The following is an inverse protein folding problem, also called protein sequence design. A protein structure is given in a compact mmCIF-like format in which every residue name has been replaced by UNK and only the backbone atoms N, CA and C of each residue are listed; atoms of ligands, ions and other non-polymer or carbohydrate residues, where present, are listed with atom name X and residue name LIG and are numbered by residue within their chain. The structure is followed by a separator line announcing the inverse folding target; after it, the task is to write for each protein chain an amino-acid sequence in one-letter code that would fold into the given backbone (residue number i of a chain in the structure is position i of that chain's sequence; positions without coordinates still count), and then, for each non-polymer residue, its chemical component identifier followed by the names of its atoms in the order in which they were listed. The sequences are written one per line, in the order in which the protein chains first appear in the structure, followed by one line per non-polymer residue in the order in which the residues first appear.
data_IF_106876260628
#
_entry.id   IF_106876260628
#
_cell.length_a   1.000
_cell.length_b   1.000
_cell.length_c   1.000
_cell.angle_alpha   90.00
_cell.angle_beta   90.00
_cell.angle_gamma   90.00
#
_symmetry.space_group_name_H-M   'P 1'
#
loop_
_entity.id
_entity.type
_entity.pdbx_description
1 polymer ?
#
# COMPACT_ATOMS: atom_id res chain seq x y z
N UNK A 1 30.50 -11.55 -8.40
CA UNK A 1 29.28 -10.67 -8.12
C UNK A 1 28.95 -10.54 -6.83
N UNK A 2 29.44 -9.20 -6.56
CA UNK A 2 29.17 -9.27 -4.37
C UNK A 2 27.64 -9.26 -4.35
N UNK A 3 27.10 -10.27 -4.62
CA UNK A 3 25.20 -10.02 -4.03
C UNK A 3 25.33 -9.30 -2.78
N UNK A 4 24.83 -8.05 -2.27
CA UNK A 4 24.30 -7.25 -1.69
C UNK A 4 22.88 -8.24 -1.15
N UNK A 5 23.26 -8.88 -0.11
CA UNK A 5 22.21 -9.35 0.76
C UNK A 5 21.56 -9.05 1.58
N UNK A 6 20.68 -8.66 1.80
CA UNK A 6 20.00 -8.01 3.20
C UNK A 6 20.25 -8.96 4.55
N UNK A 7 20.56 -8.07 5.89
CA UNK A 7 20.68 -8.66 7.13
C UNK A 7 20.04 -8.25 7.75
N UNK A 8 19.46 -9.14 8.88
CA UNK A 8 18.53 -8.37 10.13
C UNK A 8 19.20 -7.73 11.11
N UNK A 9 19.10 -6.51 11.33
CA UNK A 9 19.54 -5.43 12.35
C UNK A 9 18.61 -5.17 13.74
N UNK A 10 19.06 -5.00 14.97
CA UNK A 10 18.80 -4.89 15.55
C UNK A 10 17.74 -3.73 16.16
N UNK A 11 16.40 -3.87 16.29
CA UNK A 11 15.54 -2.90 16.43
C UNK A 11 16.02 -1.07 16.60
N UNK A 12 16.64 -1.38 17.73
CA UNK A 12 17.68 -0.17 18.45
C UNK A 12 18.43 0.33 17.75
N UNK A 13 19.11 0.16 16.94
CA UNK A 13 19.88 0.51 15.41
C UNK A 13 18.99 0.47 14.45
N UNK A 14 18.22 -0.19 14.17
CA UNK A 14 17.01 0.66 13.34
C UNK A 14 16.77 1.20 12.87
N UNK A 15 16.39 1.89 14.75
CA UNK A 15 15.86 3.65 15.21
C UNK A 15 16.98 4.63 15.08
N UNK A 16 18.24 3.94 14.95
CA UNK A 16 19.06 5.09 14.91
C UNK A 16 19.08 5.58 13.29
N UNK A 17 18.85 4.55 12.35
CA UNK A 17 19.36 4.87 11.00
C UNK A 17 19.11 5.92 10.33
N UNK A 18 19.45 6.50 9.65
CA UNK A 18 18.94 7.91 9.04
C UNK A 18 18.10 7.51 7.68
N UNK A 19 17.65 6.17 7.60
CA UNK A 19 15.95 5.95 6.42
C UNK A 19 15.13 5.37 7.31
N UNK A 20 15.38 5.61 8.74
CA UNK A 20 14.10 5.22 9.51
C UNK A 20 12.96 6.24 9.58
N UNK A 21 11.85 5.75 9.97
CA UNK A 21 10.80 6.07 9.55
C UNK A 21 10.16 6.58 8.19
N UNK A 22 9.07 7.07 8.28
CA UNK A 22 8.10 8.01 7.15
C UNK A 22 8.66 9.35 6.65
N UNK A 23 9.69 8.92 5.25
CA UNK A 23 10.20 10.07 4.52
C UNK A 23 10.38 9.65 3.32
N UNK A 24 10.72 10.66 2.39
CA UNK A 24 11.24 10.31 0.94
C UNK A 24 9.60 10.36 0.29
N UNK A 25 10.12 9.45 -0.99
CA UNK A 25 8.70 8.62 -1.54
C UNK A 25 7.89 7.74 -0.42
N UNK A 26 7.78 7.47 0.37
CA UNK A 26 6.73 6.85 1.27
C UNK A 26 5.63 7.38 1.73
N UNK A 27 5.39 9.15 1.77
CA UNK A 27 4.38 9.48 2.04
C UNK A 27 3.63 9.35 0.72
N UNK A 28 4.72 9.95 -0.40
CA UNK A 28 4.03 9.77 -2.06
C UNK A 28 3.35 8.72 -2.25
N UNK A 29 3.74 7.43 -2.05
CA UNK A 29 3.11 5.73 -2.31
C UNK A 29 2.08 5.38 -0.73
N UNK A 30 1.39 6.37 0.65
CA UNK A 30 0.94 5.99 1.22
C UNK A 30 -0.57 6.86 0.11
N UNK A 31 0.04 7.81 -0.36
CA UNK A 31 -0.77 8.86 -0.62
C UNK A 31 -1.78 8.32 -1.89
N UNK A 32 -1.06 7.79 -3.05
CA UNK A 32 -1.52 7.04 -3.89
C UNK A 32 -2.13 5.46 -3.96
N UNK A 33 -2.07 5.27 -2.71
CA UNK A 33 -2.47 4.09 -2.54
C UNK A 33 -3.97 4.05 -1.74
N UNK A 34 -3.92 5.05 -1.08
CA UNK A 34 -5.48 5.29 -1.11
C UNK A 34 -6.00 6.05 -2.06
N UNK A 35 -5.74 7.51 -2.81
CA UNK A 35 -6.36 7.53 -3.62
C UNK A 35 -6.98 6.84 -4.80
N UNK A 36 -6.00 6.23 -4.68
CA UNK A 36 -6.89 5.12 -6.40
C UNK A 36 -7.66 4.16 -6.27
N UNK A 37 -7.70 3.39 -5.29
CA UNK A 37 -8.92 2.66 -4.84
C UNK A 37 -9.77 3.71 -4.41
N UNK A 38 -9.58 4.87 -3.38
CA UNK A 38 -10.73 5.86 -3.66
C UNK A 38 -11.35 6.54 -4.67
N UNK A 39 -10.47 6.81 -6.23
CA UNK A 39 -11.25 7.05 -7.39
C UNK A 39 -11.66 5.88 -8.29
N UNK A 40 -11.13 4.91 -8.19
CA UNK A 40 -12.27 3.75 -8.56
C UNK A 40 -14.23 3.61 -7.73
N UNK A 41 -13.58 4.13 -6.42
CA UNK A 41 -15.12 3.92 -5.49
C UNK A 41 -15.62 4.54 -6.24
N UNK A 42 -15.41 6.32 -6.50
CA UNK A 42 -15.77 7.15 -6.39
C UNK A 42 -16.43 7.24 -8.42
N UNK A 43 -15.72 6.40 -8.94
CA UNK A 43 -16.62 6.45 -10.44
C UNK A 43 -17.27 5.17 -10.21
N UNK A 44 -17.18 3.95 -9.39
CA UNK A 44 -18.67 3.29 -9.52
C UNK A 44 -19.63 3.67 -9.05
N UNK A 45 -19.67 4.62 -8.23
CA UNK A 45 -20.79 5.50 -7.49
C UNK A 45 -21.36 6.66 -8.53
N UNK A 46 -21.11 6.30 -9.45
CA UNK A 46 -21.73 7.59 -10.95
C UNK A 46 -23.16 7.97 -10.33
N UNK A 47 -23.34 9.50 -10.66
CA UNK A 47 -24.29 10.49 -10.24
C UNK A 47 -25.97 9.75 -10.21
N UNK A 48 -25.73 8.80 -11.27
CA UNK A 48 -26.86 8.13 -11.33
C UNK A 48 -27.51 7.11 -10.14
N UNK A 49 -25.99 5.69 -9.68
CA UNK A 49 -26.39 5.43 -8.51
C UNK A 49 -26.12 6.31 -7.00
N UNK A 50 -25.78 7.11 -7.16
CA UNK A 50 -26.24 8.21 -6.16
C UNK A 50 -27.17 8.85 -5.81
N UNK A 51 -27.83 8.93 -6.97
CA UNK A 51 -29.30 10.09 -7.73
C UNK A 51 -30.64 8.06 -6.77
N UNK A 52 -30.16 7.05 -7.61
CA UNK A 52 -31.00 5.87 -7.31
C UNK A 52 -30.54 5.63 -5.91
N UNK A 53 -29.48 5.50 -5.03
CA UNK A 53 -29.68 5.44 -3.67
C UNK A 53 -29.62 7.11 -2.73
N UNK A 54 -30.60 7.72 -3.70
CA UNK A 54 -30.84 9.03 -3.09
C UNK A 54 -31.26 8.84 -1.06
N UNK A 55 -30.15 10.23 -0.85
CA UNK A 55 -30.16 10.58 0.41
C UNK A 55 -29.99 9.50 1.62
N UNK A 56 -30.26 7.64 0.94
CA UNK A 56 -30.57 6.80 1.71
C UNK A 56 -29.65 5.43 1.41
N UNK A 57 -28.43 6.09 1.38
CA UNK A 57 -27.00 4.89 0.86
C UNK A 57 -26.88 4.01 2.03
N UNK A 58 -27.65 4.42 2.74
CA UNK A 58 -27.31 3.53 4.25
C UNK A 58 -29.20 2.88 4.59
N UNK A 59 -29.83 3.26 3.91
CA UNK A 59 -31.01 2.28 4.20
C UNK A 59 -30.87 0.97 3.71
N UNK A 60 -31.28 -0.13 4.30
CA UNK A 60 -31.11 -1.66 4.08
C UNK A 60 -32.11 -1.89 2.90
N UNK A 61 -33.21 -1.14 2.38
CA UNK A 61 -33.70 -1.39 1.39
C UNK A 61 -33.93 -0.91 0.08
N UNK A 62 -33.02 0.01 0.23
CA UNK A 62 -32.39 0.29 -1.29
C UNK A 62 -32.17 -0.69 -2.30
N UNK A 63 -32.61 -0.93 -3.68
CA UNK A 63 -31.58 -2.03 -4.30
C UNK A 63 -30.28 -1.66 -4.15
N UNK A 64 -29.27 -2.63 -4.20
CA UNK A 64 -27.88 -2.27 -4.10
C UNK A 64 -26.82 -1.39 -3.44
N UNK A 65 -27.60 -1.19 -1.94
CA UNK A 65 -27.63 -0.51 -0.96
C UNK A 65 -26.56 -1.19 -0.12
N UNK A 66 -26.72 -2.54 0.17
CA UNK A 66 -25.97 -3.82 0.70
C UNK A 66 -24.57 -3.85 0.62
N UNK A 67 -24.58 -3.66 -0.87
CA UNK A 67 -23.75 -4.24 -1.69
C UNK A 67 -22.52 -2.67 -1.32
N UNK A 68 -23.37 -1.59 -1.36
CA UNK A 68 -22.25 -0.40 -1.35
C UNK A 68 -21.76 0.04 0.06
N UNK A 69 -22.23 -0.39 1.32
CA UNK A 69 -22.32 -0.31 2.27
C UNK A 69 -21.27 -1.31 2.68
N UNK A 70 -21.49 -2.55 2.33
CA UNK A 70 -20.21 -3.60 2.17
C UNK A 70 -19.08 -3.24 1.27
N UNK A 71 -19.15 -2.65 0.60
CA UNK A 71 -18.01 -1.97 -0.49
C UNK A 71 -17.05 -1.11 0.37
N UNK A 72 -18.01 -0.01 1.22
CA UNK A 72 -17.56 1.05 1.74
C UNK A 72 -16.36 0.69 2.70
N UNK A 73 -17.07 -0.22 3.87
CA UNK A 73 -16.89 -0.84 5.18
C UNK A 73 -15.30 -1.69 4.71
N UNK A 74 -15.14 -2.41 3.47
CA UNK A 74 -14.23 -3.34 3.02
C UNK A 74 -12.84 -1.77 2.79
N UNK A 75 -13.34 -1.08 1.86
CA UNK A 75 -12.42 0.18 1.69
C UNK A 75 -12.23 0.57 3.00
N UNK A 76 -12.62 1.45 3.84
CA UNK A 76 -12.32 2.42 5.06
C UNK A 76 -11.50 0.63 5.78
N UNK A 77 -11.57 -0.33 5.97
CA UNK A 77 -10.76 -1.38 6.85
C UNK A 77 -9.58 -1.25 6.40
N UNK A 78 -9.63 -1.71 4.96
CA UNK A 78 -8.35 -1.61 4.04
C UNK A 78 -7.26 -0.63 4.36
N UNK A 79 -7.64 1.09 3.86
CA UNK A 79 -6.85 1.98 4.39
C UNK A 79 -6.66 2.16 5.71
N UNK A 80 -7.40 1.94 6.75
CA UNK A 80 -7.31 2.29 8.10
C UNK A 80 -6.20 1.03 8.45
N UNK A 81 -5.88 0.20 8.39
CA UNK A 81 -5.26 -1.27 8.08
C UNK A 81 -3.82 -0.67 7.79
N UNK A 82 -3.48 -0.26 6.67
CA UNK A 82 -2.38 -0.31 6.15
C UNK A 82 -1.80 1.12 6.70
N UNK A 83 -2.69 2.30 6.93
CA UNK A 83 -2.36 3.42 8.08
C UNK A 83 -1.80 3.34 9.27
N UNK A 84 -2.46 2.28 9.96
CA UNK A 84 -2.02 2.04 11.44
C UNK A 84 -0.35 0.95 11.23
N UNK A 85 -0.57 -0.09 10.19
CA UNK A 85 0.47 -0.48 10.16
C UNK A 85 1.49 0.41 9.88
N UNK A 86 1.44 1.47 8.93
CA UNK A 86 2.44 2.76 8.26
C UNK A 86 2.92 3.47 10.03
N UNK A 87 2.29 3.75 10.71
CA UNK A 87 2.16 4.44 11.84
C UNK A 87 2.84 3.64 12.94
N UNK A 88 2.56 2.48 12.74
CA UNK A 88 3.54 1.62 14.32
C UNK A 88 4.82 0.81 13.74
N UNK A 89 5.06 1.34 12.38
CA UNK A 89 6.09 0.93 11.90
C UNK A 89 6.07 -0.77 11.47
N UNK A 90 4.79 -1.62 11.62
CA UNK A 90 4.89 -3.01 11.59
C UNK A 90 5.34 -3.99 10.46
N UNK A 91 6.28 -4.85 10.54
CA UNK A 91 6.92 -5.51 9.38
C UNK A 91 5.83 -6.54 8.35
N UNK A 92 4.82 -6.12 8.99
CA UNK A 92 3.31 -6.46 8.38
C UNK A 92 2.88 -5.87 6.95
N UNK A 93 3.57 -4.07 7.26
CA UNK A 93 2.69 -3.27 6.36
C UNK A 93 3.30 -3.78 4.73
N UNK A 94 4.44 -3.76 4.45
CA UNK A 94 4.59 -4.98 3.30
C UNK A 94 3.84 -5.60 2.44
N UNK A 95 3.77 -6.81 2.72
CA UNK A 95 2.22 -7.70 2.31
C UNK A 95 1.11 -7.08 1.83
N UNK A 96 0.65 -6.20 3.85
CA UNK A 96 -0.66 -5.40 3.66
C UNK A 96 -1.13 -4.36 2.92
N UNK A 97 0.56 -3.51 2.26
CA UNK A 97 0.15 -2.85 1.47
C UNK A 97 0.18 -3.22 -0.08
N UNK A 98 1.05 -4.00 -0.57
CA UNK A 98 0.58 -5.42 -1.52
C UNK A 98 -0.80 -5.79 -2.29
N UNK A 99 -0.92 -6.24 -1.10
CA UNK A 99 -2.56 -6.89 -1.05
C UNK A 99 -3.50 -5.85 -1.60
N UNK A 100 -3.94 -4.92 -0.32
CA UNK A 100 -4.21 -3.54 -0.59
C UNK A 100 -3.98 -2.78 -2.06
N UNK A 101 -3.24 -2.86 -2.72
CA UNK A 101 -2.93 -2.31 -3.65
C UNK A 101 -3.53 -2.87 -5.19
N UNK A 102 -3.27 -4.12 -4.57
CA UNK A 102 -3.67 -5.52 -5.91
C UNK A 102 -4.90 -5.95 -6.10
N UNK A 103 -5.67 -6.20 -4.85
CA UNK A 103 -6.92 -6.81 -4.70
C UNK A 103 -8.02 -4.82 -4.62
N UNK A 104 -8.12 -4.61 -3.40
CA UNK A 104 -8.73 -3.58 -3.37
C UNK A 104 -9.71 -2.58 -4.17
N UNK A 105 -9.19 -2.26 -5.25
CA UNK A 105 -9.67 -1.49 -6.44
C UNK A 105 -10.15 -2.58 -7.61
N UNK A 106 -9.77 -4.13 -8.21
CA UNK A 106 -10.62 -4.99 -8.62
C UNK A 106 -11.82 -5.06 -7.95
N UNK A 107 -11.89 -5.63 -6.21
CA UNK A 107 -12.45 -6.17 -5.51
C UNK A 107 -14.14 -5.09 -4.91
N UNK A 108 -13.70 -3.61 -5.59
CA UNK A 108 -14.56 -2.42 -5.20
C UNK A 108 -15.56 -3.02 -6.65
N UNK A 109 -14.99 -2.96 -7.76
CA UNK A 109 -16.00 -3.30 -8.90
C UNK A 109 -16.83 -4.43 -9.19
N UNK A 110 -16.22 -5.41 -8.20
CA UNK A 110 -17.14 -6.93 -8.19
C UNK A 110 -17.72 -6.84 -7.16
N UNK A 111 -17.71 -6.40 -6.17
CA UNK A 111 -19.02 -5.96 -5.14
C UNK A 111 -19.99 -5.60 -5.22
N UNK A 112 -19.68 -4.24 -6.32
CA UNK A 112 -20.93 -3.44 -7.04
C UNK A 112 -21.90 -3.84 -8.29
N UNK A 113 -20.80 -4.93 -8.99
CA UNK A 113 -21.21 -6.09 -10.16
C UNK A 113 -22.31 -7.04 -9.01
N UNK A 114 -21.54 -7.69 -8.27
CA UNK A 114 -22.73 -8.53 -7.20
C UNK A 114 -23.71 -7.72 -6.86
N UNK A 115 -23.53 -7.07 -6.34
CA UNK A 115 -25.08 -6.21 -6.22
C UNK A 115 -25.95 -5.29 -6.97
N UNK A 116 -25.36 -5.55 -8.67
CA UNK A 116 -26.46 -5.28 -9.70
C UNK A 116 -26.36 -3.41 -9.65
N UNK A 117 -24.63 -2.93 -9.46
CA UNK A 117 -25.10 -1.42 -9.59
C UNK A 117 -24.68 -1.34 -10.59
N UNK A 118 -25.38 -0.15 -11.89
CA UNK A 118 -25.28 0.04 -13.14
C UNK A 118 -23.57 0.66 -13.37
N UNK A 119 -22.91 0.16 -14.14
CA UNK A 119 -21.25 0.88 -13.94
C UNK A 119 -20.28 -0.26 -13.38
N UNK A 120 -20.93 -1.35 -12.97
CA UNK A 120 -19.90 -1.81 -11.85
C UNK A 120 -19.00 -2.72 -12.90
N UNK A 121 -19.33 -2.80 -14.03
CA UNK A 121 -18.71 -3.81 -15.19
C UNK A 121 -17.48 -2.78 -16.00
N UNK A 122 -17.62 -1.67 -15.95
CA UNK A 122 -16.21 -0.72 -16.23
C UNK A 122 -15.39 0.04 -14.86
N UNK A 123 -16.38 -0.33 -13.66
CA UNK A 123 -15.80 0.24 -12.38
C UNK A 123 -14.64 -1.17 -11.95
N UNK A 124 -15.04 -2.22 -12.37
CA UNK A 124 -13.91 -3.49 -12.79
C UNK A 124 -12.98 -3.67 -13.24
N UNK A 125 -13.07 -2.86 -14.58
CA UNK A 125 -12.19 -2.78 -15.49
C UNK A 125 -11.10 -2.15 -15.33
N UNK A 126 -11.90 -0.54 -14.88
CA UNK A 126 -10.71 0.56 -14.05
C UNK A 126 -9.90 0.01 -12.71
N UNK A 127 -10.90 -0.53 -11.97
CA UNK A 127 -9.97 -1.13 -10.98
C UNK A 127 -9.13 -2.23 -11.19
N UNK A 128 -8.83 -2.99 -12.51
CA UNK A 128 -8.03 -3.86 -12.81
C UNK A 128 -6.32 -3.00 -13.09
N UNK A 129 -7.08 -1.64 -14.43
CA UNK A 129 -5.92 -0.74 -14.58
C UNK A 129 -5.22 -0.14 -13.37
N UNK A 130 -5.81 0.31 -12.60
CA UNK A 130 -5.62 1.03 -11.30
C UNK A 130 -4.72 0.63 -10.16
N UNK A 131 -4.87 -1.33 -10.15
CA UNK A 131 -4.46 -2.42 -9.52
C UNK A 131 -2.57 -2.48 -9.86
N UNK A 132 -3.00 -2.69 -11.04
CA UNK A 132 -2.01 -2.71 -12.24
C UNK A 132 -0.68 -1.62 -11.65
N UNK A 133 -1.41 -0.08 -12.49
CA UNK A 133 -0.51 0.70 -12.23
C UNK A 133 -0.31 0.76 -10.85
N UNK A 134 -0.80 0.53 -9.93
CA UNK A 134 -0.54 0.81 -8.16
C UNK A 134 0.79 -0.07 -7.79
N UNK A 135 0.20 -1.38 -8.55
CA UNK A 135 1.40 -2.73 -7.77
C UNK A 135 3.06 -2.00 -8.38
N UNK A 136 2.94 -1.66 -10.23
CA UNK A 136 4.25 -1.99 -11.05
C UNK A 136 5.00 -0.72 -10.42
N UNK A 137 4.17 0.62 -10.21
CA UNK A 137 4.68 1.62 -9.70
C UNK A 137 5.15 1.55 -8.13
N UNK A 138 4.21 1.94 -7.67
CA UNK A 138 4.56 1.74 -5.88
C UNK A 138 4.76 0.65 -5.26
N UNK A 139 3.97 -1.02 -5.63
CA UNK A 139 4.13 -2.02 -5.03
C UNK A 139 5.89 -2.60 -5.64
N UNK A 140 6.18 -1.78 -6.99
CA UNK A 140 7.68 -2.06 -6.59
C UNK A 140 8.75 -1.45 -6.09
N UNK A 141 8.46 0.03 -5.54
CA UNK A 141 8.93 1.07 -4.29
C UNK A 141 8.77 0.47 -3.12
N UNK A 142 8.05 -0.41 -2.63
CA UNK A 142 7.55 -1.21 -1.52
C UNK A 142 8.86 -2.18 -1.31
N UNK A 143 9.02 -2.77 -2.51
CA UNK A 143 9.82 -3.99 -2.10
C UNK A 143 11.44 -3.99 -2.41
N UNK A 144 11.44 -3.02 -3.17
CA UNK A 144 13.17 -2.65 -3.27
C UNK A 144 13.74 -1.74 -2.36
N UNK A 145 12.53 -0.70 -2.23
CA UNK A 145 13.32 0.52 -0.93
C UNK A 145 14.13 0.18 0.39
N UNK A 146 15.12 0.79 0.44
CA UNK A 146 16.16 0.28 1.11
C UNK A 146 15.06 1.07 2.83
N UNK A 147 15.02 2.22 2.76
CA UNK A 147 14.07 2.71 3.43
C UNK A 147 12.41 2.51 3.68
N UNK A 148 11.92 1.41 3.27
CA UNK A 148 10.98 0.59 3.53
C UNK A 148 11.63 -0.42 4.52
N UNK A 149 12.32 -1.26 3.96
CA UNK A 149 13.24 -2.27 4.79
C UNK A 149 13.84 -2.47 6.17
N UNK A 150 14.09 -1.32 5.99
CA UNK A 150 14.99 -0.27 7.86
C UNK A 150 14.15 0.03 8.39
N UNK A 151 12.82 0.90 8.02
CA UNK A 151 11.95 1.47 8.64
C UNK A 151 10.84 -0.02 9.36
N UNK A 152 10.31 -1.23 8.13
CA UNK A 152 9.29 -1.99 8.58
C UNK A 152 9.91 -3.13 9.08
N UNK A 153 10.96 -3.55 8.45
CA UNK A 153 11.85 -5.05 7.85
C UNK A 153 13.06 -5.14 9.35
N UNK A 154 13.52 -3.96 10.14
CA UNK A 154 14.91 -3.57 10.56
C UNK A 154 15.98 -4.81 9.76
N UNK A 155 15.96 -4.36 8.84
CA UNK A 155 16.97 -4.71 7.58
C UNK A 155 17.57 -4.18 6.67
N UNK A 156 19.10 -4.23 7.05
CA UNK A 156 20.09 -3.53 5.83
C UNK A 156 20.71 -4.19 5.29
N UNK A 157 21.75 -3.51 4.10
CA UNK A 157 22.66 -4.57 3.23
C UNK A 157 23.40 -4.55 3.82
N UNK A 158 23.69 -5.78 3.48
CA UNK A 158 25.02 -6.47 4.92
C UNK A 158 26.34 -5.13 3.75
N UNK A 159 27.13 -5.00 4.97
CA UNK A 159 28.28 -4.37 5.12
C UNK A 159 29.27 -4.82 3.88
N UNK A 160 29.17 -5.03 2.74
CA UNK A 160 30.26 -5.48 2.19
C UNK A 160 31.93 -5.51 2.66
N UNK A 161 32.42 -6.58 2.40
CA UNK A 161 33.47 -6.44 2.72
C UNK A 161 34.57 -5.83 2.98
N UNK A 162 34.73 -4.35 2.15
CA UNK A 162 34.97 -3.19 2.06
C UNK A 162 34.91 -2.22 3.06
N UNK A 163 34.34 -2.47 4.39
CA UNK A 163 34.49 -2.29 5.57
C UNK A 163 35.78 -2.87 6.70
N UNK A 164 36.18 -3.63 6.00
CA UNK A 164 37.47 -4.37 7.04
C UNK A 164 38.75 -3.49 5.78
N UNK A 165 38.22 -3.26 4.61
CA UNK A 165 39.64 -2.44 3.76
C UNK A 165 39.86 -1.05 4.22
N UNK A 166 38.89 -0.32 4.36
CA UNK A 166 38.79 0.95 4.90
C UNK A 166 39.49 0.86 6.46
N UNK A 167 39.06 -0.07 7.37
CA UNK A 167 39.71 0.14 8.85
C UNK A 167 41.77 -0.18 8.75
N UNK A 168 41.59 -1.46 7.24
CA UNK A 168 43.10 -1.73 7.39
C UNK A 168 43.98 0.06 7.04
N UNK A 169 43.32 0.74 6.22
CA UNK A 169 43.99 2.16 5.61
C UNK A 169 44.14 2.68 6.25
N UNK A 170 43.44 2.86 7.94
CA UNK A 170 43.75 3.39 8.69
C UNK A 170 44.54 3.06 10.10
N UNK A 171 44.82 1.80 9.73
CA UNK A 171 45.78 1.53 10.96
C UNK A 171 47.26 1.31 10.19
N UNK A 172 47.60 2.03 9.42
CA UNK A 172 48.89 1.78 8.68
C UNK A 172 50.10 3.22 9.10
N UNK A 173 50.38 3.23 10.19
CA UNK A 173 51.27 4.50 10.42
C UNK A 173 52.43 4.00 9.75
N UNK A 174 52.98 4.45 9.20
CA UNK A 174 53.99 4.63 8.35
C UNK A 174 55.02 5.82 8.36
#
# INVERSE_FOLDING_TARGET
MLTHRWVDIDPIAAGQHPLYGIAGWLPWVLAIAIAGPTWVFWQGLSMDALQLAGADLFNANAPGSGAINLTTLLYLISCVTVLVLATTHDSAFRPAMLVHMALLPPLIGLMLMAGGVPGARSTLIDGVAVAVALTLTCGVYVQVSRRVRITFEFRDRAPGEHAWFKRQKRAAPG
#
